data_IF_427710777656
#
_entry.id   IF_427710777656
#
_cell.length_a   1.000
_cell.length_b   1.000
_cell.length_c   1.000
_cell.angle_alpha   90.00
_cell.angle_beta   90.00
_cell.angle_gamma   90.00
#
_symmetry.space_group_name_H-M   'P 1'
#
loop_
_entity.id
_entity.type
_entity.pdbx_description
1 polymer ?
#
# COMPACT_ATOMS: atom_id res chain seq x y z
N UNK A 1 1.95 -1.47 -9.58
CA UNK A 1 2.87 -0.16 -9.58
C UNK A 1 2.20 0.98 -8.63
N UNK A 2 2.48 0.65 -7.27
CA UNK A 2 1.79 1.65 -6.44
C UNK A 2 1.95 3.32 -6.95
N UNK A 3 0.45 3.84 -7.33
CA UNK A 3 0.55 5.65 -7.22
C UNK A 3 0.79 6.11 -6.33
N UNK A 4 1.95 6.93 -6.44
CA UNK A 4 2.62 7.30 -5.25
C UNK A 4 1.62 9.37 -5.08
N UNK A 5 1.22 9.07 -3.61
CA UNK A 5 0.39 10.48 -3.44
C UNK A 5 1.91 10.89 -2.50
N UNK A 6 1.98 12.57 -2.63
CA UNK A 6 3.79 13.00 -2.17
C UNK A 6 2.70 14.11 -1.43
N UNK A 7 2.75 13.88 0.09
CA UNK A 7 2.19 15.27 0.51
C UNK A 7 2.88 15.91 0.76
N UNK A 8 2.71 17.78 0.27
CA UNK A 8 3.44 18.71 0.47
C UNK A 8 4.06 18.87 1.93
N UNK A 9 5.01 18.55 2.72
CA UNK A 9 5.29 18.96 3.70
C UNK A 9 5.68 20.64 3.99
N UNK A 10 4.23 20.87 4.60
CA UNK A 10 5.10 22.51 5.06
C UNK A 10 4.16 24.09 3.97
N UNK A 11 3.65 23.62 3.15
CA UNK A 11 2.95 24.63 2.21
C UNK A 11 1.48 24.21 2.16
N UNK A 12 0.75 25.39 2.94
CA UNK A 12 -0.53 24.80 2.44
C UNK A 12 -0.87 25.14 0.88
N UNK A 13 -1.32 23.86 0.28
CA UNK A 13 -0.98 23.97 -1.18
C UNK A 13 -1.95 22.87 -1.94
N UNK A 14 -3.26 22.87 -2.48
CA UNK A 14 -3.71 22.04 -3.32
C UNK A 14 -5.18 21.52 -2.16
N UNK A 15 -6.32 22.49 -2.37
CA UNK A 15 -7.51 21.66 -2.19
C UNK A 15 -7.93 20.38 -2.55
N UNK A 16 -6.94 19.65 -3.08
CA UNK A 16 -7.10 18.93 -4.02
C UNK A 16 -5.65 17.82 -3.93
N UNK A 17 -6.19 16.34 -3.90
CA UNK A 17 -5.35 15.47 -4.10
C UNK A 17 -5.14 14.76 -5.17
N UNK A 18 -3.93 14.42 -5.42
CA UNK A 18 -3.14 14.39 -6.77
C UNK A 18 -2.31 13.07 -7.20
N UNK A 19 -2.58 12.66 -7.59
CA UNK A 19 -2.16 11.07 -8.34
C UNK A 19 -1.42 11.36 -9.47
N UNK A 20 -0.49 10.40 -9.85
CA UNK A 20 0.17 10.37 -11.53
C UNK A 20 0.61 9.04 -11.55
N UNK A 21 0.51 8.94 -12.98
CA UNK A 21 0.74 7.39 -13.34
C UNK A 21 0.69 7.36 -14.65
N UNK A 22 1.52 6.29 -15.11
CA UNK A 22 1.70 5.61 -16.81
C UNK A 22 1.51 4.30 -17.01
N UNK A 23 0.74 3.76 -17.84
CA UNK A 23 0.43 2.81 -18.28
C UNK A 23 1.85 2.33 -19.35
N UNK A 24 2.47 1.19 -18.85
CA UNK A 24 3.68 0.85 -19.26
C UNK A 24 3.26 0.31 -20.82
N UNK A 25 3.87 0.64 -21.54
CA UNK A 25 3.99 -0.39 -23.08
C UNK A 25 3.62 -1.35 -23.43
N UNK A 26 4.35 -2.33 -22.62
CA UNK A 26 4.02 -3.86 -22.20
C UNK A 26 2.90 -4.16 -22.05
N UNK A 27 2.08 -3.28 -21.15
CA UNK A 27 0.69 -3.73 -20.42
C UNK A 27 -0.57 -3.48 -21.83
N UNK A 28 -1.02 -4.13 -21.40
CA UNK A 28 -2.51 -4.24 -22.46
C UNK A 28 -3.21 -2.91 -22.51
N UNK A 29 -3.70 -2.92 -20.95
CA UNK A 29 -4.80 -2.21 -20.49
C UNK A 29 -4.21 -1.58 -18.98
N UNK A 30 -4.72 -0.79 -18.10
CA UNK A 30 -4.76 -1.04 -16.75
C UNK A 30 -6.05 -0.59 -16.48
N UNK A 31 -6.47 -1.21 -15.38
CA UNK A 31 -7.63 -0.98 -14.32
C UNK A 31 -7.11 -0.45 -13.16
N UNK A 32 -7.92 1.01 -12.77
CA UNK A 32 -7.49 1.86 -11.70
C UNK A 32 -9.04 1.44 -11.06
N UNK A 33 -8.70 1.20 -10.04
CA UNK A 33 -9.69 1.02 -8.46
C UNK A 33 -9.75 2.13 -7.78
N UNK A 34 -10.99 2.27 -7.66
CA UNK A 34 -10.90 3.87 -6.59
C UNK A 34 -12.21 3.29 -5.63
N UNK A 35 -11.69 3.89 -4.17
CA UNK A 35 -12.88 3.88 -3.07
C UNK A 35 -12.90 5.30 -2.71
N UNK A 36 -13.98 5.54 -1.95
CA UNK A 36 -14.38 6.98 -1.53
C UNK A 36 -13.66 6.75 -0.03
N UNK A 37 -12.68 7.22 0.58
CA UNK A 37 -13.11 7.33 1.91
C UNK A 37 -13.87 8.66 3.30
N UNK A 38 -14.42 9.07 2.18
CA UNK A 38 -15.48 10.31 2.74
C UNK A 38 -16.36 10.23 2.22
N UNK A 39 -17.69 10.65 2.18
CA UNK A 39 -18.93 11.12 1.40
C UNK A 39 -18.46 12.09 -0.06
N UNK A 40 -19.23 11.81 -0.86
CA UNK A 40 -19.54 13.18 -1.72
C UNK A 40 -17.87 13.61 -2.13
N UNK A 41 -16.66 12.53 -2.87
CA UNK A 41 -15.81 12.53 -3.08
C UNK A 41 -15.59 12.36 -4.60
N UNK A 42 -15.11 14.03 -5.13
CA UNK A 42 -15.01 13.99 -6.72
C UNK A 42 -13.70 13.80 -7.18
N UNK A 43 -13.66 12.38 -8.20
CA UNK A 43 -12.38 12.24 -8.81
C UNK A 43 -12.34 12.06 -10.46
N UNK A 44 -11.78 12.94 -10.80
CA UNK A 44 -10.94 13.57 -12.35
C UNK A 44 -9.80 12.70 -12.53
N UNK A 45 -10.10 11.94 -13.63
CA UNK A 45 -8.88 11.53 -14.12
C UNK A 45 -8.37 12.27 -15.82
N UNK A 46 -6.92 12.45 -16.33
CA UNK A 46 -7.06 13.55 -17.15
C UNK A 46 -5.97 12.24 -18.13
N UNK A 47 -5.72 13.06 -19.16
CA UNK A 47 -4.04 12.85 -19.58
C UNK A 47 -3.48 13.87 -19.37
N UNK A 48 -2.29 13.27 -18.89
CA UNK A 48 -1.31 14.04 -18.83
C UNK A 48 -1.03 15.36 -19.68
N UNK A 49 -0.50 16.59 -19.73
CA UNK A 49 0.51 17.21 -20.36
C UNK A 49 -1.01 17.47 -21.18
N UNK A 50 -2.31 17.15 -21.79
CA UNK A 50 -3.16 17.43 -22.54
C UNK A 50 -4.43 18.35 -22.19
N UNK A 51 -5.02 18.45 -21.02
CA UNK A 51 -6.06 18.71 -20.52
C UNK A 51 -7.30 18.43 -20.57
N UNK A 52 -7.25 16.75 -20.66
CA UNK A 52 -7.94 15.99 -21.98
C UNK A 52 -8.78 15.51 -20.77
N UNK A 53 -10.07 15.54 -19.76
CA UNK A 53 -10.43 14.40 -19.47
C UNK A 53 -10.73 13.07 -20.38
N UNK A 54 -10.18 12.30 -18.63
CA UNK A 54 -10.42 10.49 -19.06
C UNK A 54 -11.87 9.97 -18.91
N UNK A 55 -12.01 10.51 -17.27
CA UNK A 55 -13.33 9.96 -17.09
C UNK A 55 -13.51 10.96 -15.31
N UNK A 56 -14.60 11.50 -14.82
CA UNK A 56 -14.98 12.13 -13.52
C UNK A 56 -16.47 11.30 -13.43
N UNK A 57 -15.85 11.06 -11.83
CA UNK A 57 -16.35 10.05 -10.90
C UNK A 57 -16.83 10.39 -9.36
N UNK A 58 -18.18 10.59 -8.59
CA UNK A 58 -18.62 10.68 -7.69
C UNK A 58 -18.49 9.28 -6.75
N UNK A 59 -18.03 8.91 -5.35
CA UNK A 59 -17.91 8.36 -4.82
C UNK A 59 -18.60 8.49 -2.92
N UNK A 60 -19.23 8.08 -2.71
CA UNK A 60 -19.47 7.78 -1.61
C UNK A 60 -18.62 7.03 -0.35
N UNK A 61 -18.30 6.80 0.61
CA UNK A 61 -17.63 6.77 1.45
C UNK A 61 -17.85 4.88 1.46
N UNK A 62 -16.90 4.39 0.60
CA UNK A 62 -16.61 2.28 0.68
C UNK A 62 -17.24 2.51 -0.41
N UNK A 63 -17.74 3.40 -1.21
CA UNK A 63 -17.93 3.45 -2.96
C UNK A 63 -16.86 3.02 -3.19
N UNK A 64 -17.00 2.14 -4.37
CA UNK A 64 -15.91 1.53 -5.20
C UNK A 64 -16.32 1.90 -6.91
N UNK A 65 -15.05 2.63 -7.80
CA UNK A 65 -15.08 2.53 -9.22
C UNK A 65 -13.96 1.64 -9.74
N UNK A 66 -14.27 1.50 -10.62
CA UNK A 66 -13.60 0.65 -11.88
C UNK A 66 -13.02 1.60 -12.96
N UNK A 67 -12.34 1.74 -13.22
CA UNK A 67 -11.93 2.89 -14.21
C UNK A 67 -10.33 1.98 -15.29
N UNK A 68 -10.83 2.01 -16.55
CA UNK A 68 -10.16 1.16 -17.45
C UNK A 68 -9.00 2.37 -18.49
N UNK A 69 -7.64 2.25 -18.40
CA UNK A 69 -6.93 3.39 -19.29
C UNK A 69 -6.17 2.35 -20.12
N UNK A 70 -5.98 2.70 -21.08
CA UNK A 70 -5.57 2.33 -22.88
C UNK A 70 -3.58 2.16 -22.06
N UNK A 71 -3.25 1.13 -23.05
CA UNK A 71 -1.87 1.23 -22.98
C UNK A 71 -1.32 2.78 -23.18
N UNK A 72 0.13 3.01 -23.05
CA UNK A 72 0.50 4.26 -23.25
C UNK A 72 0.02 5.37 -23.04
N UNK A 73 -0.45 5.30 -21.52
CA UNK A 73 -1.25 6.60 -21.86
C UNK A 73 -0.73 6.98 -20.10
N UNK A 74 -0.25 8.05 -20.22
CA UNK A 74 0.23 9.04 -19.12
C UNK A 74 -0.75 9.79 -18.50
N UNK A 75 -1.07 9.86 -17.30
CA UNK A 75 -2.44 10.43 -16.32
C UNK A 75 -2.02 10.98 -15.19
N UNK A 76 -3.42 12.27 -14.65
CA UNK A 76 -2.91 12.36 -13.59
C UNK A 76 -4.52 12.41 -13.40
N UNK A 77 -4.56 11.97 -11.52
CA UNK A 77 -5.78 11.72 -11.62
C UNK A 77 -5.91 12.81 -10.16
N UNK A 78 -6.90 13.62 -9.92
CA UNK A 78 -7.34 14.66 -8.99
C UNK A 78 -8.48 14.22 -8.49
N UNK A 79 -8.81 14.75 -6.70
CA UNK A 79 -9.87 14.35 -6.25
C UNK A 79 -9.48 15.87 -5.30
N UNK A 80 -10.89 15.91 -4.45
CA UNK A 80 -11.24 17.27 -3.64
C UNK A 80 -11.09 16.42 -2.21
N UNK A 81 -11.18 14.97 -1.95
CA UNK A 81 -11.19 14.80 -0.74
C UNK A 81 -10.12 13.39 -1.22
N UNK A 82 -9.65 12.69 -0.15
CA UNK A 82 -8.42 11.50 -0.31
C UNK A 82 -9.30 10.32 -0.60
N UNK A 83 -8.83 9.36 -1.78
CA UNK A 83 -9.34 8.51 -2.45
C UNK A 83 -7.78 7.13 -2.05
N UNK A 84 -8.61 6.29 -1.83
CA UNK A 84 -8.03 4.42 -1.95
C UNK A 84 -7.88 4.54 -3.40
N UNK A 85 -6.43 4.61 -4.31
CA UNK A 85 -6.45 4.38 -5.46
C UNK A 85 -5.62 3.07 -5.79
N UNK A 86 -5.73 2.11 -6.16
CA UNK A 86 -5.50 0.88 -6.13
C UNK A 86 -5.03 0.85 -8.31
N UNK A 87 -3.89 0.75 -8.61
CA UNK A 87 -3.73 0.89 -10.27
C UNK A 87 -2.86 -0.75 -10.31
N UNK A 88 -3.62 -1.41 -11.34
CA UNK A 88 -3.31 -2.59 -11.92
C UNK A 88 -2.89 -2.71 -13.06
N UNK A 89 -1.87 -2.51 -13.48
CA UNK A 89 -1.57 -3.15 -15.21
C UNK A 89 -0.69 -4.34 -15.19
N UNK A 90 -0.99 -4.34 -16.55
CA UNK A 90 -0.40 -6.25 -17.31
C UNK A 90 -0.97 -6.49 -18.40
N UNK A 91 -0.74 -7.55 -18.86
CA UNK A 91 -0.71 -8.25 -20.36
C UNK A 91 -2.14 -8.10 -19.84
N UNK A 92 -3.13 -8.86 -19.25
CA UNK A 92 -4.34 -9.39 -18.55
C UNK A 92 -4.58 -8.45 -17.87
N UNK A 93 -5.42 -7.91 -18.59
CA UNK A 93 -6.70 -6.80 -17.05
C UNK A 93 -7.57 -7.81 -16.10
N UNK A 94 -7.59 -7.56 -15.08
CA UNK A 94 -7.92 -8.40 -14.02
C UNK A 94 -9.43 -7.69 -14.18
N UNK A 95 -10.35 -9.20 -13.90
CA UNK A 95 -11.64 -9.12 -14.27
C UNK A 95 -11.98 -8.91 -12.81
N UNK A 96 -12.91 -7.20 -12.25
CA UNK A 96 -13.68 -7.31 -11.12
C UNK A 96 -14.88 -8.42 -10.37
N UNK A 97 -15.48 -9.03 -11.93
CA UNK A 97 -16.40 -9.78 -11.66
C UNK A 97 -16.26 -11.24 -11.07
N UNK A 98 -14.43 -11.39 -11.18
CA UNK A 98 -14.04 -12.69 -10.45
C UNK A 98 -14.08 -12.79 -9.11
N UNK A 99 -13.54 -13.84 -8.65
CA UNK A 99 -13.34 -14.39 -7.21
C UNK A 99 -11.92 -14.35 -6.73
N UNK A 100 -11.12 -14.09 -8.13
CA UNK A 100 -9.26 -13.88 -7.74
C UNK A 100 -8.96 -12.25 -8.38
N UNK A 101 -7.95 -12.09 -8.18
CA UNK A 101 -7.23 -10.75 -8.71
C UNK A 101 -5.40 -10.94 -8.19
N UNK A 102 -4.93 -10.18 -9.26
CA UNK A 102 -3.52 -9.82 -8.35
C UNK A 102 -3.55 -9.11 -7.03
N UNK A 103 -2.16 -9.72 -6.72
CA UNK A 103 -2.22 -9.13 -5.02
C UNK A 103 -1.03 -7.99 -5.66
N UNK A 104 -1.21 -6.59 -5.05
CA UNK A 104 -1.15 -5.40 -4.94
C UNK A 104 0.52 -5.74 -4.01
N UNK A 105 1.64 -5.16 -4.22
CA UNK A 105 2.97 -5.56 -3.45
C UNK A 105 3.09 -4.25 -2.92
N UNK A 106 2.78 -3.83 -1.45
CA UNK A 106 3.18 -2.62 -1.09
C UNK A 106 2.38 -2.56 0.66
N UNK A 107 2.42 -1.44 0.91
CA UNK A 107 1.44 -1.13 1.90
C UNK A 107 0.69 -0.06 1.28
N UNK A 108 -1.12 -0.28 2.99
CA UNK A 108 -2.17 0.25 2.48
C UNK A 108 -1.70 1.78 3.07
N UNK A 109 -2.73 2.63 2.77
CA UNK A 109 -2.71 4.01 3.14
C UNK A 109 -3.74 3.86 4.18
N UNK A 110 -3.76 4.73 5.17
CA UNK A 110 -4.72 4.90 6.35
C UNK A 110 -6.09 6.14 5.35
N UNK A 111 -7.10 6.00 6.53
CA UNK A 111 -7.74 6.74 5.73
C UNK A 111 -7.31 8.57 6.00
N UNK A 112 -6.30 8.64 6.94
CA UNK A 112 -5.67 9.91 6.97
C UNK A 112 -4.36 10.08 5.95
N UNK A 113 -4.11 9.07 5.12
CA UNK A 113 -3.34 9.13 4.05
C UNK A 113 -1.63 8.99 3.99
N UNK A 114 -1.56 8.47 5.32
CA UNK A 114 -0.32 7.86 5.50
C UNK A 114 -0.50 6.67 6.21
N UNK A 115 0.55 5.91 5.90
CA UNK A 115 0.99 4.76 5.81
C UNK A 115 0.80 4.01 7.62
N UNK A 116 0.60 4.26 8.07
CA UNK A 116 0.48 4.00 9.82
C UNK A 116 -1.08 5.02 10.42
N UNK A 117 -2.00 4.28 11.13
CA UNK A 117 -3.61 4.73 11.27
C UNK A 117 -4.16 3.71 11.92
N UNK A 118 -5.68 3.92 12.27
CA UNK A 118 -5.96 3.60 13.05
C UNK A 118 -7.66 3.15 12.30
N UNK A 119 -7.60 3.43 10.70
CA UNK A 119 -8.93 3.28 10.06
C UNK A 119 -8.01 3.21 8.48
N UNK A 120 -8.45 2.10 7.53
CA UNK A 120 -8.22 1.86 6.36
C UNK A 120 -9.49 1.33 5.72
N UNK A 121 -9.42 1.98 4.75
CA UNK A 121 -10.27 1.67 3.62
C UNK A 121 -9.98 1.61 2.42
N UNK A 122 -10.24 0.00 1.44
CA UNK A 122 -9.44 -0.53 0.70
C UNK A 122 -10.05 -1.52 -0.15
N UNK A 123 -10.10 -1.42 -1.54
CA UNK A 123 -10.77 -2.70 -2.46
C UNK A 123 -9.64 -3.67 -2.25
N UNK A 124 -9.19 -5.19 -2.26
CA UNK A 124 -8.52 -6.37 -2.42
C UNK A 124 -8.55 -6.81 -3.36
N UNK A 125 -7.47 -7.04 -3.55
CA UNK A 125 -7.20 -8.04 -4.99
C UNK A 125 -6.38 -9.26 -4.45
N UNK A 126 -6.94 -10.74 -4.64
CA UNK A 126 -6.29 -11.53 -4.13
C UNK A 126 -6.45 -12.97 -5.33
N UNK A 127 -5.23 -13.76 -4.93
CA UNK A 127 -5.67 -15.61 -4.80
C UNK A 127 -6.67 -16.13 -4.42
N UNK A 128 -7.23 -17.19 -4.91
CA UNK A 128 -7.97 -18.03 -4.45
C UNK A 128 -7.21 -18.36 -2.59
N UNK A 129 -5.86 -18.62 -2.24
CA UNK A 129 -5.40 -19.33 -1.67
C UNK A 129 -4.29 -18.06 -1.06
N UNK A 130 -4.39 -18.22 0.41
CA UNK A 130 -2.47 -17.76 1.09
C UNK A 130 -4.03 -16.33 1.56
N UNK A 131 -3.02 -15.73 1.93
CA UNK A 131 -3.26 -14.65 3.25
C UNK A 131 -2.02 -13.58 2.74
N UNK A 132 -2.61 -12.72 2.32
CA UNK A 132 -1.52 -11.87 1.62
C UNK A 132 -1.10 -10.70 1.86
N UNK A 133 -2.32 -10.36 3.06
CA UNK A 133 -2.49 -9.11 4.37
C UNK A 133 -1.96 -8.79 5.52
N UNK A 134 -1.04 -8.58 5.79
CA UNK A 134 -0.17 -8.49 7.04
C UNK A 134 -0.65 -7.49 7.94
N UNK A 135 -1.57 -7.63 8.80
CA UNK A 135 -1.65 -6.50 9.82
C UNK A 135 -0.98 -6.68 11.05
N UNK A 136 0.18 -5.41 11.03
CA UNK A 136 0.85 -5.71 12.10
C UNK A 136 0.21 -4.30 13.36
N UNK A 137 0.37 -4.49 14.47
CA UNK A 137 0.52 -3.70 15.59
C UNK A 137 1.91 -3.11 16.16
N UNK A 138 1.55 -1.60 16.18
CA UNK A 138 2.67 -0.56 16.30
C UNK A 138 2.09 -0.88 18.56
N UNK A 139 1.44 -0.71 18.65
CA UNK A 139 0.99 -0.34 20.22
C UNK A 139 -0.39 -1.97 20.42
N UNK A 140 -0.82 -2.01 21.26
CA UNK A 140 -1.46 -2.61 22.24
C UNK A 140 -3.05 -2.63 21.12
N UNK A 141 -3.84 -3.29 20.45
CA UNK A 141 -4.82 -2.67 19.72
C UNK A 141 -6.02 -3.66 19.67
N UNK A 142 -7.26 -3.40 19.32
CA UNK A 142 -8.45 -4.27 18.79
C UNK A 142 -8.82 -3.80 17.48
N UNK A 143 -9.16 -4.75 16.85
CA UNK A 143 -9.21 -4.57 15.38
C UNK A 143 -10.38 -5.29 15.14
N UNK A 144 -11.10 -4.64 14.12
CA UNK A 144 -11.96 -4.68 13.16
C UNK A 144 -12.15 -4.82 11.88
N UNK A 145 -12.58 -5.47 11.12
CA UNK A 145 -12.17 -5.74 9.58
C UNK A 145 -13.83 -5.79 9.48
N UNK A 146 -14.84 -4.35 8.29
CA UNK A 146 -16.03 -4.49 8.00
C UNK A 146 -16.00 -4.67 6.38
N UNK A 147 -16.78 -5.49 5.64
CA UNK A 147 -17.46 -5.76 4.89
C UNK A 147 -18.06 -4.44 4.06
N UNK A 148 -17.84 -4.22 3.04
CA UNK A 148 -18.75 -3.37 2.12
C UNK A 148 -20.21 -2.78 2.62
N UNK A 149 -21.05 -4.25 2.72
CA UNK A 149 -22.35 -4.21 3.13
C UNK A 149 -22.80 -3.73 4.86
N UNK A 150 -21.30 -3.19 5.13
CA UNK A 150 -21.66 -2.90 6.94
C UNK A 150 -20.94 -4.09 7.99
N UNK A 151 -21.61 -5.43 7.55
CA UNK A 151 -21.04 -6.38 8.32
C UNK A 151 -20.02 -6.72 8.52
N UNK A 152 -19.62 -6.96 9.87
CA UNK A 152 -18.37 -7.44 10.86
C UNK A 152 -17.75 -8.69 9.75
N UNK A 153 -16.71 -8.79 8.92
CA UNK A 153 -15.88 -10.37 8.56
C UNK A 153 -15.27 -10.58 9.75
N UNK A 154 -14.45 -9.86 10.60
CA UNK A 154 -13.60 -10.68 11.81
C UNK A 154 -13.20 -9.21 12.79
N UNK A 155 -12.77 -9.84 14.15
CA UNK A 155 -12.06 -8.96 15.07
C UNK A 155 -11.48 -9.75 15.96
N UNK A 156 -10.33 -8.83 16.27
CA UNK A 156 -9.19 -9.72 17.19
C UNK A 156 -8.51 -8.67 17.78
N UNK A 157 -7.84 -9.04 18.53
CA UNK A 157 -6.79 -8.14 19.60
C UNK A 157 -5.23 -8.48 19.12
N UNK A 158 -4.48 -7.69 19.14
CA UNK A 158 -2.68 -7.52 18.82
C UNK A 158 -2.54 -7.24 19.69
N UNK A 159 -1.02 -7.47 20.72
CA UNK A 159 0.15 -7.06 21.40
C UNK A 159 1.08 -5.87 20.58
N UNK A 160 1.56 -4.95 20.90
CA UNK A 160 2.45 -4.56 20.34
C UNK A 160 3.90 -5.38 19.31
N UNK A 161 4.09 -5.17 18.63
CA UNK A 161 4.75 -5.84 16.98
C UNK A 161 4.27 -7.22 16.87
N UNK A 162 3.14 -7.49 17.39
CA UNK A 162 2.20 -8.79 17.17
C UNK A 162 1.62 -8.41 15.62
N UNK A 163 1.33 -9.27 15.01
CA UNK A 163 0.91 -9.33 13.60
C UNK A 163 0.15 -10.35 13.31
N UNK A 164 -1.02 -10.32 12.44
CA UNK A 164 -1.93 -11.51 11.99
C UNK A 164 -1.74 -11.21 10.32
N UNK A 165 -1.64 -12.41 9.37
CA UNK A 165 -2.04 -12.47 8.38
C UNK A 165 -3.22 -13.09 7.95
N UNK A 166 -3.82 -11.91 7.06
CA UNK A 166 -5.34 -12.15 6.76
C UNK A 166 -5.66 -12.56 5.01
N UNK A 167 -6.67 -13.28 4.75
CA UNK A 167 -7.31 -13.54 3.66
C UNK A 167 -8.29 -12.53 3.69
N UNK A 168 -8.88 -11.87 2.37
CA UNK A 168 -9.69 -11.14 1.95
C UNK A 168 -10.95 -11.85 0.98
N UNK A 169 -11.83 -11.65 0.46
CA UNK A 169 -12.67 -11.59 -0.76
C UNK A 169 -12.02 -11.04 -1.66
N UNK A 170 -11.79 -10.93 -3.16
CA UNK A 170 -10.99 -10.16 -3.95
C UNK A 170 -12.54 -9.10 -4.44
N UNK A 171 -11.77 -7.99 -4.86
CA UNK A 171 -13.01 -7.05 -5.35
C UNK A 171 -13.78 -6.47 -4.38
N UNK A 172 -13.40 -6.64 -2.59
CA UNK A 172 -14.49 -6.23 -2.06
C UNK A 172 -13.64 -5.29 -1.53
N UNK A 173 -14.33 -4.07 -1.26
CA UNK A 173 -14.49 -3.09 -0.30
C UNK A 173 -14.12 -3.51 1.17
N UNK A 174 -13.15 -3.21 2.08
CA UNK A 174 -13.33 -3.25 3.57
C UNK A 174 -13.00 -2.52 4.19
N UNK A 175 -13.48 -2.25 5.25
CA UNK A 175 -12.98 -0.84 6.08
C UNK A 175 -12.39 -1.56 7.34
N UNK A 176 -10.97 -1.72 8.05
CA UNK A 176 -10.70 -1.81 8.63
C UNK A 176 -10.49 -0.60 10.17
N UNK A 177 -10.88 -1.03 11.06
CA UNK A 177 -10.84 -0.20 12.42
C UNK A 177 -10.14 -0.81 13.57
N UNK A 178 -8.86 -0.15 14.30
CA UNK A 178 -8.46 -0.64 14.91
C UNK A 178 -8.48 0.52 16.17
N UNK A 179 -7.99 0.50 17.77
CA UNK A 179 -8.05 1.13 18.48
C UNK A 179 -6.76 2.00 18.60
N UNK A 180 -5.72 0.99 18.31
CA UNK A 180 -3.97 1.71 18.16
C UNK A 180 -4.01 1.48 16.81
N UNK A 181 -2.81 2.45 16.83
CA UNK A 181 -1.95 2.30 15.47
C UNK A 181 -1.44 1.04 15.30
N UNK A 182 -1.86 0.83 13.70
CA UNK A 182 -1.56 -0.41 12.86
C UNK A 182 -1.12 -0.14 11.61
N UNK A 183 -0.01 -1.19 10.87
CA UNK A 183 0.48 -1.08 9.42
C UNK A 183 -0.23 -2.39 8.53
N UNK A 184 -0.71 -2.00 7.56
CA UNK A 184 -0.86 -2.88 6.94
C UNK A 184 -0.39 -3.18 5.35
N UNK A 185 0.27 -4.25 5.37
CA UNK A 185 1.35 -4.98 4.57
C UNK A 185 0.46 -5.86 3.53
N UNK A 186 0.63 -5.46 2.51
CA UNK A 186 -0.05 -6.66 1.40
C UNK A 186 1.14 -7.28 0.12
N UNK A 187 1.20 -8.44 0.32
CA UNK A 187 2.34 -8.90 -0.54
C UNK A 187 1.64 -10.08 -0.74
N UNK A 188 2.73 -10.58 -1.80
CA UNK A 188 3.20 -12.55 -2.24
C UNK A 188 4.31 -12.81 -2.10
N UNK A 189 4.58 -13.90 -1.12
CA UNK A 189 5.40 -14.42 -0.89
C UNK A 189 6.22 -14.73 -1.84
N UNK A 190 6.07 -15.18 -3.23
CA UNK A 190 6.72 -15.89 -4.04
C UNK A 190 6.80 -15.00 -5.56
N UNK A 191 6.30 -14.09 -5.10
CA UNK A 191 6.74 -12.84 -6.57
C UNK A 191 7.08 -11.74 -6.00
N UNK A 192 8.32 -11.70 -6.37
CA UNK A 192 9.05 -10.29 -6.17
C UNK A 192 9.15 -8.83 -6.80
N UNK A 193 9.08 -8.08 -6.12
CA UNK A 193 8.99 -6.65 -6.57
C UNK A 193 9.71 -5.36 -5.45
N UNK A 194 10.72 -4.76 -5.62
CA UNK A 194 11.03 -3.81 -4.83
C UNK A 194 9.88 -2.92 -4.45
N UNK A 195 9.34 -2.67 -3.18
CA UNK A 195 8.87 -1.86 -2.59
C UNK A 195 9.39 -0.81 -1.84
N UNK A 196 8.41 0.32 -1.51
CA UNK A 196 9.08 0.88 -0.47
C UNK A 196 8.48 0.69 0.80
N UNK A 197 9.24 1.20 1.99
CA UNK A 197 8.79 0.89 3.16
C UNK A 197 8.54 1.99 4.22
N UNK A 198 7.20 2.33 4.37
CA UNK A 198 7.03 3.43 5.25
C UNK A 198 7.84 2.93 6.48
N UNK A 199 8.10 4.59 7.13
CA UNK A 199 8.12 4.46 8.75
C UNK A 199 7.02 3.97 9.82
N UNK A 200 7.53 4.12 10.91
CA UNK A 200 6.23 4.28 11.67
C UNK A 200 5.46 5.74 11.99
N UNK A 201 6.71 6.93 11.38
CA UNK A 201 6.39 8.24 11.71
C UNK A 201 4.94 8.59 10.36
N UNK A 202 5.02 7.02 9.58
CA UNK A 202 3.82 7.37 8.34
C UNK A 202 4.40 8.13 7.17
N UNK A 203 5.79 8.46 6.98
CA UNK A 203 5.92 8.89 5.59
C UNK A 203 7.18 7.92 5.31
N UNK A 204 8.10 8.27 4.31
CA UNK A 204 9.06 6.88 4.06
C UNK A 204 10.45 7.51 4.46
N UNK A 205 10.42 8.03 5.34
CA UNK A 205 11.48 9.29 6.03
C UNK A 205 11.25 8.53 7.94
N UNK A 206 12.33 8.29 8.18
CA UNK A 206 12.01 8.15 10.11
C UNK A 206 13.77 6.90 10.44
N UNK A 207 12.84 6.50 11.70
CA UNK A 207 13.88 5.73 12.24
C UNK A 207 13.49 4.69 12.65
N UNK A 208 12.40 3.65 12.38
CA UNK A 208 12.08 2.64 12.67
C UNK A 208 10.84 1.99 11.45
N UNK A 209 11.31 0.83 10.47
CA UNK A 209 10.51 0.67 9.37
C UNK A 209 10.17 -1.19 9.93
N UNK A 210 9.05 -1.38 9.74
CA UNK A 210 8.69 -2.64 9.39
C UNK A 210 8.33 -3.31 8.06
N UNK A 211 8.77 -4.15 8.03
CA UNK A 211 8.43 -5.14 6.50
C UNK A 211 8.16 -7.05 6.92
N UNK A 212 7.34 -7.34 6.49
CA UNK A 212 7.59 -8.66 6.17
C UNK A 212 8.59 -9.08 5.62
N UNK A 213 9.27 -10.10 5.86
CA UNK A 213 10.39 -11.01 5.03
C UNK A 213 10.39 -12.58 5.15
N UNK A 214 11.11 -13.01 4.51
CA UNK A 214 11.12 -14.68 4.51
C UNK A 214 12.18 -14.73 5.43
N UNK A 215 11.74 -16.13 6.18
CA UNK A 215 13.21 -17.09 7.30
C UNK A 215 13.90 -17.99 6.04
N UNK A 216 13.37 -18.20 5.04
CA UNK A 216 14.48 -19.10 4.09
C UNK A 216 14.02 -18.91 3.16
N UNK A 217 15.81 -18.56 2.29
CA UNK A 217 15.86 -17.91 0.87
C UNK A 217 16.26 -18.59 0.09
N UNK A 218 15.68 -19.56 -1.53
CA UNK A 218 16.09 -19.62 -2.43
C UNK A 218 17.53 -18.90 -2.82
N UNK A 219 18.35 -19.54 -3.00
CA UNK A 219 19.76 -18.60 -3.21
C UNK A 219 19.28 -17.53 -4.58
N UNK A 220 18.72 -18.07 -5.47
CA UNK A 220 18.67 -17.13 -6.67
C UNK A 220 17.90 -15.47 -6.75
N UNK A 221 17.36 -15.35 -5.32
CA UNK A 221 17.02 -14.16 -5.05
C UNK A 221 17.66 -13.09 -3.87
N UNK A 222 17.67 -11.87 -4.84
CA UNK A 222 18.22 -10.88 -3.86
C UNK A 222 17.13 -9.96 -2.82
N UNK A 223 16.53 -10.98 -2.05
CA UNK A 223 15.99 -10.47 -0.94
C UNK A 223 16.75 -9.43 -0.44
N UNK A 224 17.00 -8.43 0.03
CA UNK A 224 17.60 -7.23 0.43
C UNK A 224 17.19 -5.94 1.08
N UNK A 225 17.74 -5.30 1.82
CA UNK A 225 16.72 -4.47 2.38
C UNK A 225 17.79 -2.94 1.40
N UNK A 226 17.72 -1.98 0.23
CA UNK A 226 18.27 -0.71 0.15
C UNK A 226 18.72 0.43 1.07
N UNK A 227 19.15 0.89 2.08
CA UNK A 227 18.67 2.15 3.05
C UNK A 227 19.28 3.01 2.55
N UNK A 228 18.98 3.92 2.36
CA UNK A 228 19.38 5.51 2.10
C UNK A 228 19.49 6.23 3.22
N UNK A 229 20.78 7.00 3.75
CA UNK A 229 20.69 7.70 4.96
C UNK A 229 21.04 9.18 4.78
N UNK A 230 20.09 9.98 4.91
CA UNK A 230 19.97 11.43 4.73
C UNK A 230 21.88 12.02 5.59
N UNK A 231 22.18 11.11 6.73
CA UNK A 231 22.74 11.55 7.58
C UNK A 231 23.66 10.11 8.14
N UNK A 232 24.75 9.99 8.38
CA UNK A 232 25.30 9.02 8.98
C UNK A 232 24.98 8.27 9.97
N UNK A 233 24.70 7.22 9.46
CA UNK A 233 23.50 5.95 10.45
C UNK A 233 24.33 4.90 11.07
N UNK A 234 23.88 4.29 12.30
CA UNK A 234 23.86 3.59 12.49
C UNK A 234 22.35 2.33 12.35
N UNK A 235 22.19 1.41 11.34
CA UNK A 235 21.32 0.79 11.42
C UNK A 235 20.73 -0.91 11.95
N UNK A 236 20.33 -1.11 12.55
CA UNK A 236 20.16 -2.36 12.78
C UNK A 236 18.89 -3.18 12.51
N UNK A 237 18.91 -4.03 11.79
CA UNK A 237 18.19 -5.27 11.25
C UNK A 237 17.38 -5.88 12.32
N UNK A 238 16.56 -5.83 12.41
CA UNK A 238 15.83 -6.93 14.07
C UNK A 238 15.19 -7.70 13.63
N UNK A 239 14.92 -8.77 13.82
CA UNK A 239 13.91 -10.08 13.78
C UNK A 239 12.92 -9.52 14.97
N UNK A 240 11.37 -9.42 14.30
CA UNK A 240 10.79 -9.00 15.34
C UNK A 240 9.85 -10.54 15.90
N UNK A 241 10.14 -11.46 15.62
CA UNK A 241 9.66 -12.68 15.82
C UNK A 241 10.54 -13.50 16.82
N UNK A 242 11.75 -13.74 16.47
CA UNK A 242 12.46 -14.17 17.64
C UNK A 242 13.31 -13.22 18.18
N UNK A 243 12.88 -11.77 17.99
CA UNK A 243 13.53 -11.01 18.93
C UNK A 243 15.02 -10.83 19.50
N UNK A 244 15.58 -10.62 17.87
CA UNK A 244 17.11 -10.86 18.02
C UNK A 244 17.32 -9.79 17.04
N UNK A 245 19.06 -9.18 16.96
CA UNK A 245 19.42 -8.55 15.75
C UNK A 245 19.69 -9.72 15.27
N UNK A 246 19.61 -9.44 13.58
CA UNK A 246 20.11 -9.95 12.20
C UNK A 246 21.75 -9.66 11.88
N UNK A 247 21.14 -8.00 11.94
CA UNK A 247 22.86 -7.32 11.46
C UNK A 247 22.60 -5.96 11.95
N UNK A 248 23.90 -5.47 11.89
CA UNK A 248 24.32 -4.10 12.49
C UNK A 248 25.37 -3.39 11.18
N UNK A 249 25.09 -2.29 10.91
CA UNK A 249 25.59 -1.79 9.97
C UNK A 249 25.96 -0.35 10.20
N UNK A 250 26.59 0.66 9.14
CA UNK A 250 27.13 1.89 9.33
C UNK A 250 26.54 2.20 7.76
N UNK A 251 26.20 3.33 7.66
CA UNK A 251 25.43 4.12 6.38
C UNK A 251 25.99 5.41 6.71
N UNK A 252 26.51 5.62 5.54
CA UNK A 252 26.98 6.98 5.58
C UNK A 252 26.16 8.45 4.89
N UNK A 253 25.49 9.30 5.30
CA UNK A 253 24.73 9.80 4.80
C UNK A 253 24.98 10.41 3.30
N UNK A 254 24.02 10.75 2.27
CA UNK A 254 24.04 10.92 1.25
C UNK A 254 24.09 9.90 0.36
N UNK A 255 24.54 8.60 1.08
CA UNK A 255 25.01 7.13 0.55
C UNK A 255 23.86 5.89 1.00
N UNK A 256 23.66 5.54 -0.24
CA UNK A 256 22.22 3.90 -0.06
C UNK A 256 23.36 2.55 0.01
N UNK A 257 23.21 1.88 0.80
CA UNK A 257 23.95 0.34 0.91
C UNK A 257 22.53 -0.92 0.64
N UNK A 258 23.05 -1.88 0.39
CA UNK A 258 22.30 -2.74 0.23
C UNK A 258 22.78 -3.95 1.12
N UNK A 259 21.91 -4.82 1.49
CA UNK A 259 22.01 -5.40 2.94
C UNK A 259 21.22 -6.81 2.58
N UNK A 260 21.99 -7.57 2.47
CA UNK A 260 21.47 -9.16 2.78
C UNK A 260 21.41 -9.90 3.66
N UNK A 261 20.50 -9.85 4.98
CA UNK A 261 20.88 -10.13 6.10
C UNK A 261 20.74 -11.90 5.80
N UNK A 262 21.80 -12.20 6.60
CA UNK A 262 22.32 -14.01 6.95
C UNK A 262 20.97 -14.49 8.04
N UNK A 263 20.08 -14.94 7.35
CA UNK A 263 18.63 -15.56 8.15
C UNK A 263 19.01 -16.27 9.37
#
# INVERSE_FOLDING_TARGET
MMLMHVPCLGVHCSSEYVYYGVVDCRAREALIVLVGLEDDTIVRIYYLGRDKLISEVRLDRLEKRFVVISNGTMFKLVSDHLVSVTFLAGRELPDPKSDKGPVVIGFLTSTSGNYVGKEFIFVTSQRLTGAPYRILALEDSKITIFREDGGEYMSFSLKANEYRDIALKSWVTYRVKSTGNIIIQSSEIWRQRSFFIPSVDGSFVGRRFYSRSLSSRPAHFDYGFKILSLKNAKVTIWDVKFKRAVERLKVEGGRAVTVKPKG
#
